data_IF_231688289334
#
_entry.id   IF_231688289334
#
_cell.length_a   1.000
_cell.length_b   1.000
_cell.length_c   1.000
_cell.angle_alpha   90.00
_cell.angle_beta   90.00
_cell.angle_gamma   90.00
#
_symmetry.space_group_name_H-M   'P 1'
#
loop_
_entity.id
_entity.type
_entity.pdbx_description
1 polymer ?
#
# COMPACT_ATOMS: atom_id res chain seq x y z
N UNK A 1 14.79 5.34 -19.84
CA UNK A 1 14.34 4.32 -19.05
C UNK A 1 14.18 3.80 -18.38
N UNK A 2 15.25 3.73 -16.96
CA UNK A 2 15.20 3.30 -15.60
C UNK A 2 14.75 4.83 -14.65
N UNK A 3 14.84 5.97 -15.35
CA UNK A 3 14.10 7.28 -14.71
C UNK A 3 12.85 7.53 -14.65
N UNK A 4 11.99 6.81 -15.52
CA UNK A 4 10.80 6.28 -16.31
C UNK A 4 10.19 5.46 -15.18
N UNK A 5 10.43 4.30 -14.89
CA UNK A 5 10.27 3.19 -13.97
C UNK A 5 10.22 3.86 -12.70
N UNK A 6 11.51 4.61 -12.16
CA UNK A 6 11.44 5.34 -10.89
C UNK A 6 10.33 5.75 -10.94
N UNK A 7 9.71 6.92 -11.45
CA UNK A 7 8.84 7.73 -11.67
C UNK A 7 7.45 7.21 -11.14
N UNK A 8 7.30 5.94 -12.12
CA UNK A 8 5.96 5.16 -12.34
C UNK A 8 5.87 4.77 -10.68
N UNK A 9 7.33 3.80 -10.23
CA UNK A 9 7.17 3.29 -8.76
C UNK A 9 6.52 4.33 -7.92
N UNK A 10 7.13 5.08 -8.04
CA UNK A 10 7.18 6.50 -6.98
C UNK A 10 5.10 6.82 -6.65
N UNK A 11 5.29 7.03 -7.65
CA UNK A 11 3.51 7.59 -8.35
C UNK A 11 2.36 6.38 -8.14
N UNK A 12 3.03 4.76 -8.15
CA UNK A 12 2.35 3.65 -7.77
C UNK A 12 2.43 3.76 -6.03
N UNK A 13 3.18 4.07 -5.38
CA UNK A 13 3.56 4.37 -4.11
C UNK A 13 3.05 5.04 -3.60
N UNK A 14 2.47 7.00 -3.67
CA UNK A 14 2.14 7.34 -3.52
C UNK A 14 0.59 7.28 -3.58
N UNK A 15 -0.09 6.85 -4.48
CA UNK A 15 -1.44 6.26 -4.81
C UNK A 15 -2.11 5.66 -3.94
N UNK A 16 -1.09 4.52 -3.34
CA UNK A 16 -1.36 3.63 -2.27
C UNK A 16 -1.25 4.23 -1.00
N UNK A 17 -0.56 4.82 -0.83
CA UNK A 17 -0.63 5.44 0.48
C UNK A 17 -1.32 6.63 0.71
N UNK A 18 -1.87 7.31 -0.76
CA UNK A 18 -3.28 8.27 -0.48
C UNK A 18 -4.14 7.65 0.10
N UNK A 19 -4.84 6.21 -1.04
CA UNK A 19 -5.79 5.18 -0.65
C UNK A 19 -5.67 4.77 0.83
N UNK A 20 -4.76 4.31 1.60
CA UNK A 20 -4.33 3.58 2.89
C UNK A 20 -5.02 4.97 3.59
N UNK A 21 -4.37 6.46 3.48
CA UNK A 21 -5.04 7.39 4.65
C UNK A 21 -6.36 7.68 4.61
N UNK A 22 -6.79 7.43 2.94
CA UNK A 22 -7.92 7.71 3.08
C UNK A 22 -9.26 6.71 3.79
N UNK A 23 -8.34 5.14 3.53
CA UNK A 23 -9.69 4.35 4.41
C UNK A 23 -9.04 4.66 5.58
N UNK A 24 -8.14 4.72 6.36
CA UNK A 24 -7.77 4.96 7.74
C UNK A 24 -8.63 6.13 8.15
N UNK A 25 -8.92 7.11 7.48
CA UNK A 25 -9.69 8.21 7.74
C UNK A 25 -11.22 7.84 7.59
N UNK A 26 -12.12 7.23 6.87
CA UNK A 26 -12.83 6.79 6.67
C UNK A 26 -13.91 5.44 7.92
N UNK A 27 -12.61 4.75 8.02
CA UNK A 27 -12.54 3.99 9.55
C UNK A 27 -12.60 4.86 10.70
N UNK A 28 -11.72 6.01 11.00
CA UNK A 28 -11.45 6.45 12.14
C UNK A 28 -13.01 7.45 12.11
N UNK A 29 -13.77 8.23 11.41
CA UNK A 29 -15.21 8.52 10.96
C UNK A 29 -16.28 8.07 10.93
N UNK A 30 -15.53 6.68 11.20
CA UNK A 30 -17.40 5.86 11.10
C UNK A 30 -18.03 5.94 12.42
N UNK A 31 -18.94 6.27 12.72
CA UNK A 31 -19.87 6.18 14.05
C UNK A 31 -20.20 4.94 14.80
N UNK A 32 -20.36 4.98 15.83
CA UNK A 32 -20.66 3.73 16.76
C UNK A 32 -22.42 4.01 16.85
N UNK A 33 -23.17 2.86 16.97
CA UNK A 33 -23.01 1.11 17.18
C UNK A 33 -23.05 0.32 16.26
N UNK A 34 -22.28 -0.52 16.10
CA UNK A 34 -22.57 -1.32 14.74
C UNK A 34 -23.19 -2.91 15.14
N UNK A 35 -24.18 -2.59 15.21
CA UNK A 35 -25.13 -3.90 15.50
C UNK A 35 -25.45 -4.14 13.93
N UNK A 36 -24.91 -5.53 13.74
CA UNK A 36 -25.45 -6.12 12.46
C UNK A 36 -23.87 -6.65 11.84
N UNK A 37 -23.31 -7.35 11.03
CA UNK A 37 -22.29 -7.54 9.77
C UNK A 37 -22.12 -6.25 9.11
N UNK A 38 -21.20 -5.48 9.22
CA UNK A 38 -21.66 -4.12 8.70
C UNK A 38 -20.36 -4.23 7.53
N UNK A 39 -21.58 -4.87 6.13
CA UNK A 39 -20.21 -5.08 4.76
C UNK A 39 -18.98 -3.99 4.77
N UNK A 40 -19.66 -2.58 5.05
CA UNK A 40 -19.01 -1.67 4.63
C UNK A 40 -17.89 -1.45 5.53
N UNK A 41 -18.24 -1.49 6.59
CA UNK A 41 -16.76 -1.41 7.80
C UNK A 41 -15.68 -2.65 7.32
N UNK A 42 -16.57 -3.96 6.95
CA UNK A 42 -15.77 -5.05 6.84
C UNK A 42 -14.68 -4.83 5.21
N UNK A 43 -15.63 -4.41 4.01
CA UNK A 43 -15.00 -4.20 2.99
C UNK A 43 -13.76 -2.84 3.67
N UNK A 44 -13.64 -2.03 3.85
CA UNK A 44 -12.79 -1.26 4.41
C UNK A 44 -11.37 -1.37 4.82
N UNK A 45 -11.50 -2.83 6.12
CA UNK A 45 -10.65 -3.25 6.43
C UNK A 45 -10.23 -4.52 5.68
N UNK A 46 -10.53 -4.80 4.94
CA UNK A 46 -9.85 -5.74 3.74
C UNK A 46 -9.09 -4.45 2.55
N UNK A 47 -9.43 -3.90 2.62
CA UNK A 47 -9.15 -2.70 1.17
C UNK A 47 -8.26 -2.36 2.08
N UNK A 48 -7.85 -2.12 3.32
CA UNK A 48 -6.86 -1.87 3.95
C UNK A 48 -5.49 -2.67 3.97
N UNK A 49 -5.68 -4.23 4.24
CA UNK A 49 -5.14 -5.35 4.47
C UNK A 49 -4.52 -5.28 3.13
N UNK A 50 -5.40 -5.31 1.80
CA UNK A 50 -4.83 -5.46 0.34
C UNK A 50 -3.58 -4.22 -0.14
N UNK A 51 -4.04 -3.11 0.59
CA UNK A 51 -3.36 -1.83 0.35
C UNK A 51 -1.76 -1.80 0.92
N UNK A 52 -1.92 -2.47 2.03
CA UNK A 52 -0.79 -2.64 3.00
C UNK A 52 -0.05 -4.09 2.38
N UNK A 53 -0.46 -5.32 2.07
CA UNK A 53 0.40 -6.03 1.31
C UNK A 53 0.86 -5.66 -0.13
N UNK A 54 0.10 -5.09 -0.51
CA UNK A 54 0.86 -4.54 -1.95
C UNK A 54 2.27 -3.72 -1.53
N UNK A 55 1.30 -2.20 -0.73
CA UNK A 55 3.12 -1.53 -0.05
C UNK A 55 4.03 -2.35 0.03
N UNK A 56 4.17 -3.41 0.85
CA UNK A 56 5.01 -4.23 1.47
C UNK A 56 5.87 -4.97 0.29
N UNK A 57 4.83 -5.75 -0.81
CA UNK A 57 5.48 -5.97 -1.89
C UNK A 57 6.44 -5.35 -2.36
N UNK A 58 6.03 -3.77 -3.10
CA UNK A 58 6.97 -2.76 -3.63
C UNK A 58 7.96 -2.53 -2.89
N UNK A 59 8.17 -2.04 -1.55
CA UNK A 59 9.52 -2.31 -0.57
C UNK A 59 10.33 -3.65 -0.51
N UNK A 60 9.72 -5.21 -0.90
CA UNK A 60 10.87 -5.74 -1.09
C UNK A 60 10.80 -5.77 -2.29
N UNK A 61 10.37 -5.13 -3.61
CA UNK A 61 10.76 -5.45 -4.30
C UNK A 61 11.76 -4.95 -4.73
N UNK A 62 11.75 -3.22 -4.35
CA UNK A 62 12.98 -2.24 -4.43
C UNK A 62 13.89 -2.85 -3.59
N UNK A 63 13.88 -3.67 -2.66
CA UNK A 63 15.17 -4.10 -1.25
C UNK A 63 15.75 -4.73 -2.14
N UNK A 64 14.95 -6.13 -2.56
CA UNK A 64 15.97 -7.35 -3.59
C UNK A 64 16.18 -6.51 -5.01
N UNK A 65 15.94 -5.60 -5.74
CA UNK A 65 16.36 -4.98 -6.69
C UNK A 65 17.66 -4.39 -6.34
N UNK A 66 17.85 -3.34 -5.09
CA UNK A 66 19.01 -2.13 -4.18
C UNK A 66 20.09 -3.34 -3.97
N UNK A 67 19.38 -4.47 -3.76
CA UNK A 67 20.48 -5.49 -3.10
C UNK A 67 21.35 -6.18 -4.31
N UNK A 68 20.29 -6.68 -5.25
CA UNK A 68 20.99 -7.26 -6.70
C UNK A 68 21.82 -6.43 -7.21
N UNK A 69 21.50 -5.40 -6.93
CA UNK A 69 22.86 -4.15 -7.98
C UNK A 69 23.91 -3.79 -7.12
N UNK A 70 24.09 -4.30 -5.65
CA UNK A 70 25.09 -5.05 -4.40
C UNK A 70 26.06 -5.42 -4.71
N UNK A 71 25.71 -6.84 -5.62
CA UNK A 71 26.25 -7.79 -5.31
C UNK A 71 27.22 -8.54 -6.24
N UNK A 72 27.10 -7.65 -7.70
CA UNK A 72 28.14 -8.21 -8.75
C UNK A 72 29.55 -7.28 -8.88
N UNK A 73 30.16 -7.32 -7.95
CA UNK A 73 31.35 -6.85 -7.74
C UNK A 73 32.18 -7.64 -6.32
N UNK A 74 32.37 -8.80 -7.28
CA UNK A 74 33.55 -9.51 -6.52
C UNK A 74 34.14 -10.25 -7.57
#
# INVERSE_FOLDING_TARGET
MQAEREKEFGAARERLEAERKRIQAEISSYPTPIAGCDEQFNYLLERRSQVRRELARLVEEESLRRGAQRGERV
#
